data_IF_299276218155
#
_entry.id   IF_299276218155
#
_cell.length_a   1.000
_cell.length_b   1.000
_cell.length_c   1.000
_cell.angle_alpha   90.00
_cell.angle_beta   90.00
_cell.angle_gamma   90.00
#
_symmetry.space_group_name_H-M   'P 1'
#
loop_
_entity.id
_entity.type
_entity.pdbx_description
1 polymer ?
#
# COMPACT_ATOMS: atom_id res chain seq x y z
N UNK A 1 10.50 1.60 -1.75
CA UNK A 1 10.28 0.29 -1.85
C UNK A 1 10.69 0.33 -0.28
N UNK A 2 9.34 -0.40 0.83
CA UNK A 2 9.77 -0.56 2.27
C UNK A 2 9.23 -2.28 2.40
N UNK A 3 10.43 -2.26 3.82
CA UNK A 3 9.76 -3.37 4.73
C UNK A 3 8.99 -3.29 5.43
N UNK A 4 7.63 -4.00 5.72
CA UNK A 4 7.05 -3.73 6.89
C UNK A 4 6.16 -5.17 7.35
N UNK A 5 5.71 -4.92 8.57
CA UNK A 5 5.30 -5.99 8.99
C UNK A 5 3.67 -5.81 9.03
N UNK A 6 2.90 -7.12 8.80
CA UNK A 6 1.68 -7.25 8.62
C UNK A 6 1.07 -8.77 9.06
N UNK A 7 0.32 -8.74 9.59
CA UNK A 7 -0.19 -9.40 10.51
C UNK A 7 1.08 -10.89 10.63
N UNK A 8 2.16 -10.55 10.92
CA UNK A 8 3.04 -11.55 11.75
C UNK A 8 4.04 -11.58 10.10
N UNK A 9 3.88 -11.27 8.90
CA UNK A 9 4.78 -11.71 8.10
C UNK A 9 5.30 -10.44 7.32
N UNK A 10 6.51 -10.65 7.07
CA UNK A 10 7.39 -9.52 6.78
C UNK A 10 7.00 -9.14 4.96
N UNK A 11 7.07 -7.93 4.63
CA UNK A 11 6.30 -7.71 3.38
C UNK A 11 7.53 -6.83 2.74
N UNK A 12 8.20 -6.62 1.43
CA UNK A 12 8.47 -5.57 0.72
C UNK A 12 7.55 -5.22 -0.60
N UNK A 13 7.19 -3.91 -0.57
CA UNK A 13 6.11 -2.95 -1.41
C UNK A 13 6.95 -1.85 -1.68
N UNK A 14 6.30 -1.35 -2.46
CA UNK A 14 6.53 -0.07 -3.30
C UNK A 14 5.56 1.46 -2.72
N UNK A 15 5.97 2.09 -1.79
CA UNK A 15 4.88 3.30 -1.47
C UNK A 15 4.09 3.54 -2.46
N UNK A 16 2.76 3.66 -3.14
CA UNK A 16 2.35 4.40 -4.21
C UNK A 16 1.38 5.74 -3.68
N UNK A 17 1.30 5.68 -2.63
CA UNK A 17 0.09 7.30 -2.28
C UNK A 17 0.82 7.17 -0.31
N UNK A 18 1.28 8.46 0.04
CA UNK A 18 1.56 9.36 0.80
C UNK A 18 0.24 9.89 1.51
N UNK A 19 0.55 10.47 2.78
CA UNK A 19 -0.69 10.51 3.47
C UNK A 19 -1.32 11.71 3.09
N UNK A 20 -2.84 11.71 2.91
CA UNK A 20 -3.13 12.86 2.45
C UNK A 20 -3.48 12.76 1.28
N UNK A 21 -2.88 11.80 -0.22
CA UNK A 21 -3.29 11.68 -1.07
C UNK A 21 -4.54 10.95 -1.47
N UNK A 22 -5.00 11.06 -2.37
CA UNK A 22 -6.20 10.12 -2.56
C UNK A 22 -5.63 9.14 -3.61
N UNK A 23 -6.18 7.99 -3.45
CA UNK A 23 -6.20 6.80 -4.13
C UNK A 23 -7.79 6.21 -4.71
N UNK A 24 -7.88 6.48 -5.90
CA UNK A 24 -8.94 5.89 -6.70
C UNK A 24 -8.50 4.63 -6.95
N UNK A 25 -9.16 3.47 -6.33
CA UNK A 25 -9.46 2.13 -5.85
C UNK A 25 -9.87 1.63 -7.50
N UNK A 26 -10.49 2.27 -8.47
CA UNK A 26 -11.13 1.63 -9.81
C UNK A 26 -10.69 1.62 -10.69
N UNK A 27 -9.23 2.78 -10.91
CA UNK A 27 -8.20 2.87 -11.87
C UNK A 27 -7.65 2.05 -11.73
N UNK A 28 -7.11 0.84 -10.62
CA UNK A 28 -5.89 -0.03 -9.72
C UNK A 28 -6.38 -1.05 -11.05
N UNK A 29 -4.95 -1.83 -11.64
CA UNK A 29 -5.18 -3.66 -12.05
C UNK A 29 -5.45 -4.36 -10.76
N UNK A 30 -6.65 -5.28 -11.31
CA UNK A 30 -6.55 -6.29 -10.22
C UNK A 30 -6.32 -7.65 -11.49
N UNK A 31 -6.17 -9.04 -10.52
CA UNK A 31 -6.21 -10.10 -11.05
C UNK A 31 -7.99 -10.68 -10.91
N UNK A 32 -8.00 -11.32 -11.33
CA UNK A 32 -9.73 -11.61 -11.41
C UNK A 32 -10.22 -13.19 -10.79
N UNK A 33 -8.65 -13.20 -10.10
CA UNK A 33 -9.24 -14.98 -9.72
C UNK A 33 -8.89 -14.15 -8.14
N UNK A 34 -8.34 -13.49 -7.65
CA UNK A 34 -7.92 -13.00 -6.08
C UNK A 34 -9.27 -11.82 -5.63
N UNK A 35 -10.02 -12.36 -4.42
CA UNK A 35 -11.37 -11.51 -4.41
C UNK A 35 -10.63 -10.47 -3.68
N UNK A 36 -11.73 -9.27 -3.89
CA UNK A 36 -10.92 -7.72 -3.51
C UNK A 36 -12.65 -7.41 -2.41
N UNK A 37 -11.86 -6.46 -1.27
CA UNK A 37 -12.96 -6.44 -0.25
C UNK A 37 -14.04 -5.18 -1.23
N UNK A 38 -15.40 -5.03 -0.60
CA UNK A 38 -15.90 -4.28 -1.02
C UNK A 38 -16.04 -2.90 -0.19
N UNK A 39 -15.48 -1.59 -0.87
CA UNK A 39 -15.69 -0.54 -0.29
C UNK A 39 -17.14 0.03 -0.34
N UNK A 40 -16.97 0.85 0.91
CA UNK A 40 -18.12 1.99 0.06
C UNK A 40 -18.10 3.45 -0.20
N UNK A 41 -17.02 3.51 -0.56
CA UNK A 41 -15.82 4.41 -1.28
C UNK A 41 -15.17 3.71 -2.13
N UNK A 42 -14.70 4.03 -3.54
CA UNK A 42 -13.96 3.89 -4.27
C UNK A 42 -12.80 4.94 -4.50
N UNK A 43 -12.85 6.21 -4.04
CA UNK A 43 -11.59 7.30 -4.03
C UNK A 43 -11.43 7.42 -2.24
N UNK A 44 -10.31 6.49 -1.55
CA UNK A 44 -9.58 7.04 -0.44
C UNK A 44 -8.71 7.84 -0.19
N UNK A 45 -8.65 8.58 0.94
CA UNK A 45 -7.41 9.67 1.38
C UNK A 45 -6.69 8.49 1.90
N UNK A 46 -5.24 9.09 1.89
CA UNK A 46 -4.39 8.00 2.76
C UNK A 46 -4.48 8.55 3.99
N UNK A 47 -4.79 7.91 5.68
CA UNK A 47 -4.95 8.76 6.61
C UNK A 47 -3.48 9.19 6.66
N UNK A 48 -3.52 9.92 7.78
CA UNK A 48 -1.91 10.35 8.51
C UNK A 48 -1.50 9.49 8.98
N UNK A 49 -0.05 9.36 9.01
CA UNK A 49 0.64 7.82 9.30
C UNK A 49 0.80 7.16 8.65
N UNK A 50 -0.64 6.49 7.63
CA UNK A 50 -0.59 5.61 6.74
C UNK A 50 -0.26 5.88 5.51
N UNK A 51 0.34 4.71 4.71
CA UNK A 51 0.89 4.74 3.16
C UNK A 51 0.03 3.41 2.56
N UNK A 52 -0.10 3.90 1.34
CA UNK A 52 -0.76 3.27 0.67
C UNK A 52 0.23 1.98 -0.50
N UNK A 53 0.48 1.17 -0.35
CA UNK A 53 1.66 0.16 -0.78
C UNK A 53 1.26 -0.56 -2.49
N UNK A 54 1.72 -0.93 -2.99
CA UNK A 54 1.57 -1.83 -4.18
C UNK A 54 2.61 -2.44 -4.84
N UNK A 55 2.86 -3.65 -5.18
CA UNK A 55 3.78 -4.55 -5.73
C UNK A 55 4.13 -4.07 -6.93
N UNK A 56 5.68 -4.55 -7.66
CA UNK A 56 5.94 -3.77 -8.53
C UNK A 56 5.82 -4.97 -9.84
N UNK A 57 4.92 -6.01 -9.27
CA UNK A 57 4.34 -7.25 -10.10
C UNK A 57 3.11 -7.45 -10.10
N UNK A 58 2.09 -6.11 -10.61
CA UNK A 58 0.78 -5.83 -10.21
C UNK A 58 0.16 -7.62 -10.70
N UNK A 59 0.36 -8.57 -11.32
CA UNK A 59 -0.26 -9.96 -11.55
C UNK A 59 0.11 -10.79 -10.43
N UNK A 60 0.85 -10.56 -9.81
CA UNK A 60 1.64 -11.33 -8.53
C UNK A 60 2.11 -11.12 -7.30
N UNK A 61 1.33 -9.64 -6.98
CA UNK A 61 1.29 -8.60 -5.95
C UNK A 61 0.06 -9.30 -4.89
N UNK A 62 0.26 -9.38 -3.81
CA UNK A 62 -1.06 -9.25 -2.80
C UNK A 62 -0.03 -7.94 -1.65
N UNK A 63 -1.00 -6.85 -2.42
CA UNK A 63 -0.90 -5.64 -1.61
C UNK A 63 -2.18 -4.90 -1.23
N UNK A 64 -1.97 -4.00 -1.16
CA UNK A 64 -3.20 -2.86 -0.54
C UNK A 64 -4.37 -3.10 -1.31
N UNK A 65 -4.60 -3.35 -2.63
CA UNK A 65 -5.28 -3.64 -3.10
C UNK A 65 -6.50 -4.78 -2.82
N UNK A 66 -6.10 -5.47 -2.03
CA UNK A 66 -6.90 -6.45 -1.45
C UNK A 66 -7.32 -6.51 -0.25
N UNK A 67 -6.43 -5.62 0.30
CA UNK A 67 -6.64 -5.44 1.88
C UNK A 67 -7.82 -4.75 2.31
N UNK A 68 -8.81 -5.47 3.45
CA UNK A 68 -9.48 -4.24 3.82
C UNK A 68 -9.58 -3.33 4.57
N UNK A 69 -8.61 -3.31 5.06
CA UNK A 69 -7.32 -2.76 5.89
C UNK A 69 -5.99 -1.77 4.67
N UNK A 70 -6.71 -1.18 3.60
CA UNK A 70 -5.90 -1.00 2.71
C UNK A 70 -4.44 -0.10 2.96
N UNK A 71 -4.06 0.24 4.17
CA UNK A 71 -2.82 1.12 4.40
C UNK A 71 -2.23 0.58 5.40
N UNK A 72 -0.63 0.36 5.50
CA UNK A 72 0.48 0.60 6.28
C UNK A 72 0.86 1.38 6.90
N UNK A 73 0.83 1.56 8.34
CA UNK A 73 0.92 2.55 9.39
C UNK A 73 2.63 2.63 9.53
N UNK A 74 3.02 3.87 9.97
CA UNK A 74 4.60 3.77 10.15
C UNK A 74 5.06 3.39 10.84
N UNK A 75 4.29 2.65 11.77
CA UNK A 75 4.65 1.96 13.17
C UNK A 75 5.00 0.41 12.72
N UNK A 76 4.43 0.09 11.78
CA UNK A 76 5.01 -1.24 10.84
C UNK A 76 5.93 -1.01 9.69
N UNK A 77 6.65 -0.38 9.49
CA UNK A 77 7.44 -0.38 8.59
C UNK A 77 8.51 -0.25 9.68
N UNK A 78 9.48 -1.50 8.97
CA UNK A 78 10.79 -2.00 9.78
C UNK A 78 11.86 -1.36 8.92
N UNK A 79 11.92 -1.07 7.88
CA UNK A 79 12.89 -0.77 7.01
C UNK A 79 12.75 0.10 5.74
N UNK A 80 13.68 1.30 4.99
CA UNK A 80 13.18 1.69 3.86
C UNK A 80 14.88 1.48 3.01
N UNK A 81 14.48 1.22 1.96
CA UNK A 81 15.38 0.83 1.16
C UNK A 81 15.79 2.16 0.62
N UNK A 82 17.54 2.05 0.52
CA UNK A 82 18.29 3.44 0.28
C UNK A 82 17.81 4.07 -1.21
N UNK A 83 17.72 2.97 -2.35
CA UNK A 83 17.55 3.14 -3.55
C UNK A 83 16.26 3.88 -3.58
N UNK A 84 15.31 3.74 -2.74
CA UNK A 84 13.84 4.17 -2.90
C UNK A 84 13.43 5.51 -2.79
N UNK A 85 12.99 6.34 -3.93
CA UNK A 85 13.25 7.42 -3.38
C UNK A 85 11.30 7.60 -3.16
N UNK A 86 10.87 8.33 -1.59
CA UNK A 86 9.74 8.68 -1.02
C UNK A 86 10.06 9.98 -0.26
N UNK A 87 9.38 10.78 -0.75
CA UNK A 87 9.44 12.04 -0.15
C UNK A 87 8.17 12.45 1.05
N UNK A 88 7.25 11.33 1.57
CA UNK A 88 6.90 11.28 2.04
C UNK A 88 7.42 10.42 3.66
N UNK A 89 8.96 9.70 3.25
CA UNK A 89 9.41 8.91 4.87
C UNK A 89 10.63 9.92 4.63
N UNK A 90 10.85 10.68 3.85
CA UNK A 90 12.32 11.43 4.15
C UNK A 90 11.41 13.04 4.88
N UNK A 91 10.91 13.31 5.11
CA UNK A 91 10.22 14.87 6.08
C UNK A 91 10.43 14.08 7.65
#
# INVERSE_FOLDING_TARGET
IIIFEKDGVLLVKRIAACPGDPVDLSQLEYVTAIPIPVWEETVLTVPEGCYFVLGDNAQNSWDSRYWAQPFVSRQQIVAKLINSFCHCLDK
#
